data_IF_658153609389
#
_entry.id   IF_658153609389
#
_cell.length_a   1.000
_cell.length_b   1.000
_cell.length_c   1.000
_cell.angle_alpha   90.00
_cell.angle_beta   90.00
_cell.angle_gamma   90.00
#
_symmetry.space_group_name_H-M   'P 1'
#
loop_
_entity.id
_entity.type
_entity.pdbx_description
1 polymer ?
#
# COMPACT_ATOMS: atom_id res chain seq x y z
N UNK A 1 -4.63 4.06 -7.83
CA UNK A 1 -5.90 4.46 -7.52
C UNK A 1 -6.69 3.11 -6.60
N UNK A 2 -7.59 3.54 -5.33
CA UNK A 2 -8.69 2.63 -5.41
C UNK A 2 -10.03 2.81 -4.55
N UNK A 3 -10.87 2.03 -4.29
CA UNK A 3 -12.01 2.49 -3.61
C UNK A 3 -12.01 2.14 -2.44
N UNK A 4 -12.37 2.60 -1.16
CA UNK A 4 -12.28 2.07 0.19
C UNK A 4 -13.84 2.69 0.84
N UNK A 5 -14.74 1.83 1.66
CA UNK A 5 -15.54 2.44 2.30
C UNK A 5 -15.19 3.12 4.02
N UNK A 6 -15.58 4.43 4.06
CA UNK A 6 -15.19 4.55 5.16
C UNK A 6 -16.07 3.97 6.61
N UNK A 7 -15.77 4.64 7.83
CA UNK A 7 -16.59 4.19 8.89
C UNK A 7 -18.27 4.52 8.61
N UNK A 8 -18.88 4.99 7.41
CA UNK A 8 -19.61 6.18 7.62
C UNK A 8 -20.74 5.36 5.91
N UNK A 9 -19.91 4.33 5.94
CA UNK A 9 -20.41 3.50 4.66
C UNK A 9 -20.34 3.84 3.14
N UNK A 10 -19.42 5.44 2.93
CA UNK A 10 -19.55 6.03 1.97
C UNK A 10 -18.15 5.33 1.29
N UNK A 11 -18.32 5.48 -0.22
CA UNK A 11 -17.21 5.17 -1.08
C UNK A 11 -15.94 6.14 -1.01
N UNK A 12 -14.88 5.99 -0.86
CA UNK A 12 -13.83 7.08 -1.02
C UNK A 12 -12.72 6.58 -2.00
N UNK A 13 -12.60 7.62 -2.78
CA UNK A 13 -11.73 7.69 -4.22
C UNK A 13 -10.58 7.77 -3.29
N UNK A 14 -9.52 6.73 -3.88
CA UNK A 14 -8.21 7.24 -2.97
C UNK A 14 -6.91 7.24 -4.18
N UNK A 15 -6.06 8.10 -3.92
CA UNK A 15 -4.80 7.94 -4.65
C UNK A 15 -3.85 7.71 -3.56
N UNK A 16 -3.57 6.69 -4.26
CA UNK A 16 -1.80 5.78 -3.44
C UNK A 16 -0.60 6.38 -4.23
N UNK A 17 0.89 6.47 -3.70
CA UNK A 17 1.43 6.89 -4.37
C UNK A 17 2.71 5.54 -4.19
N UNK A 18 3.22 5.36 -4.73
CA UNK A 18 4.68 4.02 -4.48
C UNK A 18 5.56 4.62 -4.50
N UNK A 19 6.80 4.36 -4.51
CA UNK A 19 8.30 4.25 -4.84
C UNK A 19 8.14 4.29 -6.75
N UNK A 20 9.43 4.22 -7.26
CA UNK A 20 9.06 4.17 -8.76
C UNK A 20 9.39 2.97 -9.34
N UNK A 21 8.90 2.34 -10.22
CA UNK A 21 8.66 1.46 -10.57
C UNK A 21 9.65 0.21 -10.44
N UNK A 22 10.56 0.81 -10.80
CA UNK A 22 11.84 -0.28 -10.54
C UNK A 22 12.11 -1.29 -9.62
N UNK A 23 12.04 0.28 -8.14
CA UNK A 23 12.29 -0.09 -6.89
C UNK A 23 11.02 -1.06 -6.71
N UNK A 24 9.95 -1.00 -7.08
CA UNK A 24 8.48 -1.67 -6.67
C UNK A 24 8.90 -3.27 -7.36
N UNK A 25 9.49 -3.30 -8.20
CA UNK A 25 9.66 -4.94 -9.08
C UNK A 25 10.66 -5.60 -8.16
N UNK A 26 11.81 -4.85 -8.52
CA UNK A 26 12.83 -5.42 -7.26
C UNK A 26 12.45 -5.85 -5.38
N UNK A 27 11.53 -5.01 -5.30
CA UNK A 27 10.54 -5.17 -4.10
C UNK A 27 9.34 -6.57 -3.96
N UNK A 28 9.51 -7.26 -5.07
CA UNK A 28 8.66 -8.56 -5.58
C UNK A 28 7.08 -7.91 -5.72
N UNK A 29 6.94 -6.74 -6.06
CA UNK A 29 5.72 -5.81 -6.71
C UNK A 29 5.69 -6.66 -8.15
N UNK A 30 4.48 -7.34 -8.60
CA UNK A 30 3.91 -7.78 -9.95
C UNK A 30 3.13 -6.76 -10.58
N UNK A 31 3.00 -6.49 -11.37
CA UNK A 31 1.60 -5.80 -12.30
C UNK A 31 -0.01 -6.87 -11.53
N UNK A 32 0.26 -8.29 -11.24
CA UNK A 32 -0.57 -9.20 -11.30
C UNK A 32 -0.71 -9.05 -9.56
N UNK A 33 -0.03 -8.66 -8.94
CA UNK A 33 -0.06 -8.62 -7.43
C UNK A 33 -1.56 -7.74 -6.76
N UNK A 34 -2.30 -6.97 -7.70
CA UNK A 34 -3.11 -5.91 -6.89
C UNK A 34 -4.09 -5.82 -8.50
N UNK A 35 -4.79 -7.14 -8.62
CA UNK A 35 -6.06 -6.85 -9.51
C UNK A 35 -7.30 -6.30 -9.08
N UNK A 36 -8.34 -5.84 -9.87
CA UNK A 36 -9.22 -5.44 -9.23
C UNK A 36 -10.13 -6.29 -9.15
N UNK A 37 -10.66 -6.58 -7.85
CA UNK A 37 -11.72 -7.49 -7.57
C UNK A 37 -10.86 -8.11 -6.01
N UNK A 38 -9.59 -8.13 -5.63
CA UNK A 38 -9.15 -8.81 -4.72
C UNK A 38 -8.92 -7.78 -3.75
N UNK A 39 -9.64 -8.12 -2.10
CA UNK A 39 -9.68 -7.41 -1.14
C UNK A 39 -7.91 -7.78 -0.42
N UNK A 40 -7.60 -6.30 -0.49
CA UNK A 40 -6.55 -5.81 0.42
C UNK A 40 -6.42 -5.22 1.33
N UNK A 41 -5.59 -5.08 2.36
CA UNK A 41 -4.70 -3.82 3.32
C UNK A 41 -3.79 -3.44 3.18
N UNK A 42 -4.63 -1.82 2.80
CA UNK A 42 -3.14 -0.81 2.83
C UNK A 42 -3.29 -0.19 3.81
N UNK A 43 -1.75 0.03 4.08
CA UNK A 43 -1.16 0.97 5.45
C UNK A 43 -0.66 1.96 4.48
N UNK A 44 -1.02 3.63 4.92
CA UNK A 44 -0.52 4.47 4.13
C UNK A 44 -0.32 5.81 5.05
N UNK A 45 0.87 6.52 5.08
CA UNK A 45 0.58 7.74 5.26
C UNK A 45 -0.23 9.11 4.53
N UNK A 46 -0.95 9.28 5.19
CA UNK A 46 -2.12 10.65 4.45
C UNK A 46 -1.57 11.79 4.49
N UNK A 47 -1.78 12.30 3.87
CA UNK A 47 -1.53 13.93 3.14
C UNK A 47 -1.96 14.52 4.94
N UNK A 48 -1.35 15.70 5.15
CA UNK A 48 -2.06 16.39 6.33
C UNK A 48 -3.23 17.34 6.24
N UNK A 49 -3.44 17.53 4.34
CA UNK A 49 -4.60 18.06 4.09
C UNK A 49 -5.66 17.60 4.07
N UNK A 50 -5.71 16.45 4.77
CA UNK A 50 -7.02 15.39 4.87
C UNK A 50 -7.54 14.50 3.66
N UNK A 51 -7.11 15.32 2.55
CA UNK A 51 -7.40 14.53 1.03
C UNK A 51 -7.22 12.80 0.83
N UNK A 52 -8.38 12.28 0.57
CA UNK A 52 -7.67 10.70 -0.06
C UNK A 52 -6.37 10.73 -0.30
N UNK A 53 -5.57 10.85 -0.43
CA UNK A 53 -4.27 10.97 -0.96
C UNK A 53 -3.27 10.81 0.02
N UNK A 54 -2.26 9.34 -0.55
CA UNK A 54 -1.18 9.13 0.83
C UNK A 54 -0.10 8.05 -0.02
N UNK A 55 1.05 8.05 0.72
CA UNK A 55 2.24 7.35 0.52
C UNK A 55 1.72 6.26 1.03
N UNK A 56 1.87 5.02 -0.26
CA UNK A 56 1.87 4.06 0.60
C UNK A 56 3.31 2.80 1.21
N UNK A 57 2.50 2.52 2.61
CA UNK A 57 3.86 1.68 3.46
C UNK A 57 3.81 0.34 3.44
N UNK A 58 3.39 -0.18 3.07
CA UNK A 58 2.58 -1.80 2.96
C UNK A 58 1.47 -2.30 2.25
N UNK A 59 1.42 -2.95 2.25
CA UNK A 59 0.19 -3.72 1.54
C UNK A 59 -0.28 -5.19 1.60
N UNK A 60 -0.92 -5.98 2.49
CA UNK A 60 -1.40 -7.78 2.85
C UNK A 60 -2.18 -7.66 1.99
N UNK A 61 -1.84 -8.88 1.34
CA UNK A 61 -3.17 -9.16 -0.40
C UNK A 61 -4.21 -10.17 1.29
N UNK A 62 -4.95 -11.00 0.37
CA UNK A 62 -6.05 -12.04 0.95
C UNK A 62 -5.23 -12.88 1.51
N UNK A 63 -4.06 -12.96 0.68
CA UNK A 63 -2.95 -14.71 1.08
C UNK A 63 -1.71 -14.66 2.07
N UNK A 64 -2.16 -12.99 2.88
CA UNK A 64 -1.12 -12.71 3.93
C UNK A 64 0.12 -12.55 3.57
N UNK A 65 0.38 -12.41 2.13
CA UNK A 65 1.40 -12.40 1.76
C UNK A 65 1.74 -10.36 1.23
N UNK A 66 2.69 -9.97 1.94
CA UNK A 66 2.61 -8.23 2.04
C UNK A 66 4.21 -7.24 1.27
N UNK A 67 2.89 -6.94 0.37
CA UNK A 67 4.00 -5.95 -0.50
C UNK A 67 4.42 -4.40 0.05
N UNK A 68 5.88 -4.64 0.84
CA UNK A 68 6.53 -3.33 0.82
C UNK A 68 6.68 -2.09 0.24
N UNK A 69 6.43 -0.79 0.24
CA UNK A 69 7.15 0.35 -0.83
C UNK A 69 8.22 0.46 0.56
N UNK A 70 8.53 0.60 1.45
CA UNK A 70 9.86 0.51 1.87
C UNK A 70 10.95 -0.59 2.20
N UNK A 71 12.22 -0.50 2.02
CA UNK A 71 12.82 -1.98 2.69
C UNK A 71 12.27 -2.16 3.91
N UNK A 72 12.17 -3.41 4.14
CA UNK A 72 12.01 -4.06 5.41
C UNK A 72 13.19 -3.39 6.09
N UNK A 73 13.13 -2.68 8.05
CA UNK A 73 13.68 -2.29 7.99
C UNK A 73 14.85 -3.24 8.35
N UNK A 74 16.31 -2.53 8.59
CA UNK A 74 17.57 -3.64 8.53
C UNK A 74 17.61 -4.47 10.04
N UNK A 75 18.04 -5.72 9.50
CA UNK A 75 17.45 -6.22 11.09
C UNK A 75 18.42 -5.45 12.18
N UNK A 76 18.04 -5.67 13.19
CA UNK A 76 18.37 -4.47 14.45
C UNK A 76 19.24 -5.31 14.92
N UNK A 77 20.82 -5.10 14.15
CA UNK A 77 21.46 -5.43 14.81
C UNK A 77 22.19 -5.44 16.31
N UNK A 78 21.01 -6.60 17.31
CA UNK A 78 21.63 -5.77 18.52
C UNK A 78 22.75 -5.82 19.51
N UNK A 79 23.14 -4.23 19.54
CA UNK A 79 24.53 -3.99 20.02
C UNK A 79 24.62 -5.15 20.80
#
# INVERSE_FOLDING_TARGET
>A
KFDAKDDQGAIVHWVAETSNPSDMVDRGWTKQSLKPGYEVTVTMQIVKSGKPIGRVQRIVLADGKVLSTTLPPAPKTNQ
#
